data_IF_201461176142
#
_entry.id   IF_201461176142
#
_cell.length_a   1.000
_cell.length_b   1.000
_cell.length_c   1.000
_cell.angle_alpha   90.00
_cell.angle_beta   90.00
_cell.angle_gamma   90.00
#
_symmetry.space_group_name_H-M   'P 1'
#
loop_
_entity.id
_entity.type
_entity.pdbx_description
1 polymer ?
#
# COMPACT_ATOMS: atom_id res chain seq x y z
N UNK A 1 8.84 -21.81 -18.86
CA UNK A 1 7.24 -20.94 -19.84
C UNK A 1 7.00 -20.75 -18.36
N UNK A 2 6.23 -19.33 -18.31
CA UNK A 2 6.06 -18.80 -17.24
C UNK A 2 4.37 -19.22 -16.91
N UNK A 3 4.12 -19.76 -15.90
CA UNK A 3 2.53 -20.24 -15.67
C UNK A 3 2.03 -19.94 -13.99
N UNK A 4 1.02 -19.02 -14.73
CA UNK A 4 -0.02 -18.28 -13.15
C UNK A 4 -1.06 -19.47 -13.27
N UNK A 5 -1.08 -20.53 -11.40
CA UNK A 5 -1.62 -21.57 -11.28
C UNK A 5 -2.93 -20.61 -10.69
N UNK A 6 -2.72 -19.88 -10.08
CA UNK A 6 -3.61 -19.30 -9.11
C UNK A 6 -3.93 -17.67 -9.56
N UNK A 7 -4.65 -17.75 -10.45
CA UNK A 7 -4.92 -16.07 -11.21
C UNK A 7 -5.96 -15.64 -10.43
N UNK A 8 -7.13 -15.86 -9.68
CA UNK A 8 -8.15 -15.24 -8.73
C UNK A 8 -7.45 -14.87 -7.69
N UNK A 9 -6.07 -14.76 -7.34
CA UNK A 9 -5.39 -13.69 -6.17
C UNK A 9 -5.33 -12.84 -6.40
N UNK A 10 -4.98 -12.22 -7.98
CA UNK A 10 -4.79 -11.22 -8.51
C UNK A 10 -5.64 -10.18 -7.79
N UNK A 11 -7.25 -10.13 -7.30
CA UNK A 11 -8.66 -9.41 -7.35
C UNK A 11 -7.75 -9.07 -5.51
N UNK A 12 -6.91 -9.96 -5.03
CA UNK A 12 -6.23 -9.36 -3.10
C UNK A 12 -5.42 -7.65 -3.57
N UNK A 13 -4.85 -7.50 -4.85
CA UNK A 13 -4.63 -6.14 -5.26
C UNK A 13 -5.56 -4.94 -5.12
N UNK A 14 -6.77 -5.51 -5.13
CA UNK A 14 -7.65 -4.79 -5.13
C UNK A 14 -8.08 -3.81 -3.52
N UNK A 15 -7.22 -4.67 -2.40
CA UNK A 15 -6.70 -4.20 -1.16
C UNK A 15 -6.28 -2.85 -0.98
N UNK A 16 -5.01 -2.70 -2.27
CA UNK A 16 -4.40 -2.05 -2.18
C UNK A 16 -4.98 -0.40 -2.87
N UNK A 17 -5.58 0.02 -3.14
CA UNK A 17 -6.11 1.05 -3.93
C UNK A 17 -7.87 1.39 -2.44
N UNK A 18 -8.37 0.66 -2.19
CA UNK A 18 -9.08 0.90 -1.02
C UNK A 18 -8.09 0.71 0.37
N UNK A 19 -7.07 0.78 0.39
CA UNK A 19 -6.44 1.45 1.23
C UNK A 19 -5.73 2.85 1.69
N UNK A 20 -5.62 2.75 0.14
CA UNK A 20 -4.98 4.58 -0.72
C UNK A 20 -6.28 5.42 -0.29
N UNK A 21 -7.51 4.80 -0.41
CA UNK A 21 -8.70 5.44 -0.25
C UNK A 21 -9.05 6.05 0.95
N UNK A 22 -8.96 4.85 1.93
CA UNK A 22 -8.92 5.35 3.30
C UNK A 22 -8.25 6.19 4.00
N UNK A 23 -7.04 6.01 3.67
CA UNK A 23 -5.49 6.98 3.54
C UNK A 23 -5.60 9.10 3.46
N UNK A 24 -6.62 8.61 2.21
CA UNK A 24 -6.57 9.73 1.67
C UNK A 24 -8.12 10.45 2.14
N UNK A 25 -9.19 9.98 2.64
CA UNK A 25 -9.98 10.36 3.00
C UNK A 25 -9.81 10.96 4.61
N UNK A 26 -8.74 9.67 5.55
CA UNK A 26 -8.46 10.64 6.56
C UNK A 26 -7.36 11.26 6.72
N UNK A 27 -6.65 12.37 5.84
CA UNK A 27 -5.50 13.10 5.19
C UNK A 27 -6.53 14.22 5.15
N UNK A 28 -7.72 14.37 4.33
CA UNK A 28 -8.76 14.83 4.13
C UNK A 28 -9.63 15.26 5.50
N UNK A 29 -9.56 14.58 5.82
CA UNK A 29 -10.86 14.59 7.21
C UNK A 29 -10.13 15.75 8.24
N UNK A 30 -8.67 14.87 8.51
CA UNK A 30 -7.49 15.59 9.18
C UNK A 30 -7.39 17.18 9.06
N UNK A 31 -7.32 17.28 7.60
CA UNK A 31 -6.59 18.86 7.52
C UNK A 31 -8.04 19.72 7.42
N UNK A 32 -9.11 19.20 7.13
CA UNK A 32 -10.47 19.80 7.79
C UNK A 32 -10.88 20.35 9.08
N UNK A 33 -10.42 19.21 10.01
CA UNK A 33 -10.78 19.43 11.64
C UNK A 33 -9.53 20.13 11.89
N UNK A 34 -8.15 20.27 11.32
CA UNK A 34 -7.65 20.99 11.56
C UNK A 34 -7.45 22.70 11.10
N UNK A 35 -8.10 22.94 10.47
CA UNK A 35 -8.75 24.19 9.79
C UNK A 35 -9.96 25.29 10.61
N UNK A 36 -10.38 23.92 11.57
CA UNK A 36 -11.95 24.50 12.37
C UNK A 36 -11.46 24.55 13.70
N UNK A 37 -10.10 23.99 14.32
CA UNK A 37 -9.81 23.94 15.33
C UNK A 37 -8.70 24.72 15.69
N UNK A 38 -7.98 25.43 15.19
CA UNK A 38 -6.38 25.96 15.27
C UNK A 38 -6.17 27.10 14.37
N UNK A 39 -5.69 27.90 14.84
CA UNK A 39 -5.03 29.17 14.11
C UNK A 39 -3.80 28.29 13.35
N UNK A 40 -3.44 28.66 11.79
CA UNK A 40 -2.18 27.92 11.62
C UNK A 40 -1.01 27.83 12.05
N UNK A 41 -0.53 29.82 12.79
CA UNK A 41 0.39 29.67 13.39
C UNK A 41 0.24 28.81 15.18
N UNK A 42 -0.75 28.67 15.71
CA UNK A 42 -0.48 27.83 17.26
C UNK A 42 0.02 26.16 16.62
N UNK A 43 -0.71 25.50 15.55
CA UNK A 43 0.00 24.58 15.09
C UNK A 43 0.83 24.08 14.51
N UNK A 44 1.73 25.27 14.10
CA UNK A 44 3.07 25.16 13.61
C UNK A 44 3.90 25.56 14.95
N UNK A 45 3.83 26.19 15.96
CA UNK A 45 4.59 25.87 17.49
C UNK A 45 4.39 24.66 18.05
N UNK A 46 3.42 23.95 18.46
CA UNK A 46 2.87 22.89 18.66
C UNK A 46 3.49 21.68 18.43
N UNK A 47 3.60 21.84 16.74
CA UNK A 47 3.78 20.15 16.49
C UNK A 47 4.74 20.66 15.19
N UNK A 48 5.62 21.05 15.36
CA UNK A 48 7.06 21.67 14.33
C UNK A 48 7.49 20.28 13.77
N UNK A 49 7.38 19.23 13.65
CA UNK A 49 7.98 18.36 13.70
C UNK A 49 7.17 17.57 12.79
N UNK A 50 6.31 18.00 12.29
CA UNK A 50 4.93 16.75 11.41
C UNK A 50 5.36 16.78 10.05
N UNK A 51 6.11 15.44 9.56
CA UNK A 51 6.64 14.86 8.83
C UNK A 51 5.46 14.22 8.32
N UNK A 52 5.09 14.60 6.57
CA UNK A 52 4.17 13.76 6.08
C UNK A 52 4.88 12.74 5.37
N UNK A 53 6.56 12.83 5.33
CA UNK A 53 7.12 11.31 4.56
C UNK A 53 6.50 10.13 5.33
N UNK A 54 6.96 10.50 6.92
CA UNK A 54 6.84 9.22 7.80
C UNK A 54 5.27 8.55 7.39
N UNK A 55 4.26 9.18 7.50
CA UNK A 55 3.18 9.05 6.75
C UNK A 55 2.94 7.86 5.70
N UNK A 56 3.53 8.70 4.88
CA UNK A 56 3.29 8.26 3.29
C UNK A 56 4.84 7.06 3.22
N UNK A 57 5.97 6.77 3.87
CA UNK A 57 6.53 5.76 3.84
C UNK A 57 6.02 4.60 4.54
N UNK A 58 4.92 4.61 5.42
CA UNK A 58 4.59 3.31 6.06
C UNK A 58 3.50 3.10 5.14
N UNK A 59 2.43 3.90 4.80
CA UNK A 59 1.35 3.43 3.34
C UNK A 59 2.33 2.31 2.11
N UNK A 60 3.54 2.95 1.60
CA UNK A 60 4.30 2.64 0.79
C UNK A 60 4.46 1.24 0.87
N UNK A 61 5.02 0.67 2.28
CA UNK A 61 5.56 -0.22 2.91
C UNK A 61 4.18 -1.41 3.03
N UNK A 62 2.97 -0.91 3.68
CA UNK A 62 2.15 -1.60 3.64
C UNK A 62 1.41 -2.01 2.25
N UNK A 63 1.49 -1.30 1.56
CA UNK A 63 1.20 -1.52 -0.02
C UNK A 63 2.02 -2.76 -0.83
N UNK A 64 3.44 -2.45 -0.18
CA UNK A 64 4.45 -3.64 -0.92
C UNK A 64 4.25 -4.60 -0.24
N UNK A 65 4.22 -4.43 1.19
CA UNK A 65 3.76 -6.05 1.86
C UNK A 65 2.65 -6.53 0.89
N UNK A 66 1.33 -6.10 0.75
CA UNK A 66 0.37 -6.68 0.10
C UNK A 66 0.46 -7.19 -1.59
N UNK A 67 1.17 -6.17 -1.92
CA UNK A 67 1.76 -7.37 -3.62
C UNK A 67 2.39 -8.27 -3.64
N UNK A 68 3.53 -8.35 -2.43
CA UNK A 68 4.21 -9.45 -2.03
C UNK A 68 3.46 -10.27 -2.15
N UNK A 69 2.65 -10.34 -0.59
CA UNK A 69 1.70 -11.33 -0.70
C UNK A 69 1.03 -12.17 -1.59
N UNK A 70 0.18 -11.12 -2.43
CA UNK A 70 -0.61 -11.56 -3.37
C UNK A 70 0.70 -12.28 -5.10
N UNK A 71 1.67 -11.73 -4.95
CA UNK A 71 2.31 -12.89 -5.59
C UNK A 71 2.93 -13.59 -5.11
N UNK A 72 2.71 -13.78 -4.03
CA UNK A 72 2.89 -15.28 -2.83
C UNK A 72 1.95 -16.21 -3.20
N UNK A 73 0.81 -15.35 -3.38
CA UNK A 73 -0.33 -16.23 -3.35
C UNK A 73 -0.80 -16.66 -4.64
N UNK A 74 -0.47 -16.04 -5.53
CA UNK A 74 -0.30 -16.55 -7.24
C UNK A 74 0.38 -17.51 -7.62
N UNK A 75 1.25 -17.78 -6.89
CA UNK A 75 2.28 -19.44 -6.76
C UNK A 75 3.06 -19.07 -8.45
N UNK A 76 3.72 -17.94 -8.87
CA UNK A 76 4.18 -18.59 -9.93
C UNK A 76 5.13 -19.22 -10.25
N UNK A 77 4.69 -20.64 -10.98
CA UNK A 77 5.75 -21.42 -11.95
C UNK A 77 6.75 -21.15 -12.36
N UNK A 78 7.74 -20.51 -12.40
CA UNK A 78 9.25 -20.62 -13.23
C UNK A 78 9.99 -21.66 -13.51
N UNK A 79 9.72 -22.52 -14.40
CA UNK A 79 10.33 -23.49 -14.38
C UNK A 79 11.02 -23.95 -16.31
N UNK A 80 12.28 -24.28 -16.10
CA UNK A 80 12.85 -24.52 -17.05
C UNK A 80 12.44 -26.17 -17.15
N UNK A 81 11.87 -26.51 -18.55
CA UNK A 81 11.85 -27.96 -19.12
C UNK A 81 12.63 -29.00 -18.55
N UNK A 82 12.69 -29.49 -17.72
CA UNK A 82 13.23 -30.73 -17.83
C UNK A 82 13.32 -31.75 -18.82
N UNK A 83 13.79 -31.45 -19.32
CA UNK A 83 14.36 -32.49 -20.83
C UNK A 83 14.09 -33.93 -20.45
N UNK A 84 13.83 -34.96 -19.87
CA UNK A 84 13.71 -36.44 -19.81
C UNK A 84 14.32 -36.72 -20.77
N UNK A 85 15.72 -36.95 -20.94
CA UNK A 85 16.12 -37.61 -22.31
C UNK A 85 15.81 -39.18 -21.93
N UNK A 86 15.67 -39.60 -22.38
CA UNK A 86 15.39 -40.97 -22.67
C UNK A 86 17.09 -42.00 -22.72
#
# INVERSE_FOLDING_TARGET
MFQLEEKIWFWALCVIPAIIIIYLVLQLWKRHTQKKFADKALLKRLSPNRSVFKSVLKLVIICLAFAALAIALVNPKVGTKLETVK
#
